data_IF_347026513312
#
_entry.id   IF_347026513312
#
_cell.length_a   1.000
_cell.length_b   1.000
_cell.length_c   1.000
_cell.angle_alpha   90.00
_cell.angle_beta   90.00
_cell.angle_gamma   90.00
#
_symmetry.space_group_name_H-M   'P 1'
#
loop_
_entity.id
_entity.type
_entity.pdbx_description
1 polymer ?
#
# COMPACT_ATOMS: atom_id res chain seq x y z
N UNK A 1 -12.63 1.80 10.66
CA UNK A 1 -13.80 2.54 8.92
C UNK A 1 -14.04 3.72 9.45
N UNK A 2 -14.63 4.49 8.86
CA UNK A 2 -14.85 5.89 8.82
C UNK A 2 -16.25 5.74 8.21
N UNK A 3 -16.22 5.09 6.68
CA UNK A 3 -17.13 5.32 5.31
C UNK A 3 -18.27 4.50 6.29
N UNK A 4 -19.82 5.09 6.23
CA UNK A 4 -20.88 4.64 7.01
C UNK A 4 -21.66 3.48 5.67
N UNK A 5 -21.57 3.64 4.52
CA UNK A 5 -21.95 2.54 3.48
C UNK A 5 -20.74 1.73 3.21
N UNK A 6 -19.52 1.83 3.41
CA UNK A 6 -18.78 0.47 3.18
C UNK A 6 -19.06 -0.52 4.58
N UNK A 7 -19.15 0.20 5.68
CA UNK A 7 -18.94 -0.25 6.67
C UNK A 7 -20.51 -1.60 6.51
N UNK A 8 -21.80 -0.65 6.14
CA UNK A 8 -23.41 -1.43 5.90
C UNK A 8 -22.83 -2.46 4.77
N UNK A 9 -22.25 -2.25 3.79
CA UNK A 9 -21.85 -3.19 2.45
C UNK A 9 -21.24 -4.45 3.48
N UNK A 10 -20.23 -3.90 4.20
CA UNK A 10 -19.59 -5.08 4.80
C UNK A 10 -20.12 -6.17 5.79
N UNK A 11 -20.85 -5.42 6.50
CA UNK A 11 -21.08 -6.02 7.34
C UNK A 11 -22.88 -6.85 6.55
N UNK A 12 -23.22 -7.02 5.75
CA UNK A 12 -24.22 -7.33 4.74
C UNK A 12 -23.45 -8.44 4.06
N UNK A 13 -22.50 -8.57 3.65
CA UNK A 13 -21.17 -8.98 3.18
C UNK A 13 -20.73 -10.43 3.93
N UNK A 14 -20.49 -10.20 5.11
CA UNK A 14 -19.55 -11.19 5.71
C UNK A 14 -20.27 -11.38 7.08
N UNK A 15 -19.76 -12.58 6.96
CA UNK A 15 -20.47 -13.30 8.49
C UNK A 15 -19.54 -13.06 9.19
N UNK A 16 -19.87 -13.17 11.05
CA UNK A 16 -18.77 -12.59 11.98
C UNK A 16 -18.29 -11.43 12.11
N UNK A 17 -18.53 -10.34 11.45
CA UNK A 17 -17.71 -9.44 10.99
C UNK A 17 -17.85 -8.49 12.38
N UNK A 18 -16.92 -7.82 13.21
CA UNK A 18 -16.81 -6.77 13.97
C UNK A 18 -15.97 -5.50 13.70
N UNK A 19 -16.82 -4.33 13.37
CA UNK A 19 -16.07 -3.13 13.29
C UNK A 19 -16.35 -2.32 14.19
N UNK A 20 -14.49 -2.27 14.66
CA UNK A 20 -14.27 -0.72 15.49
C UNK A 20 -13.50 0.61 14.97
N UNK A 21 -13.69 1.74 15.29
CA UNK A 21 -13.04 2.68 14.65
C UNK A 21 -11.55 2.53 14.96
N UNK A 22 -11.26 2.34 16.27
CA UNK A 22 -9.81 2.63 16.95
C UNK A 22 -9.51 0.94 17.37
N UNK A 23 -7.75 0.61 16.88
CA UNK A 23 -7.20 -0.73 17.49
C UNK A 23 -7.49 -0.98 19.25
N UNK A 24 -7.24 0.57 20.10
CA UNK A 24 -7.72 0.35 21.27
C UNK A 24 -8.58 0.02 21.64
N UNK A 25 -10.45 -0.29 21.23
CA UNK A 25 -11.47 -0.72 21.47
C UNK A 25 -11.14 -2.61 21.24
N UNK A 26 -10.02 -2.97 21.16
CA UNK A 26 -9.76 -4.51 21.17
C UNK A 26 -9.20 -4.99 22.07
N UNK A 27 -8.77 -3.95 23.34
CA UNK A 27 -7.86 -3.98 24.66
C UNK A 27 -8.32 -5.27 25.11
N UNK A 28 -9.12 -6.17 25.37
CA UNK A 28 -9.41 -7.94 25.67
C UNK A 28 -9.34 -8.93 24.63
N UNK A 29 -9.29 -8.44 23.30
CA UNK A 29 -8.59 -9.41 22.18
C UNK A 29 -7.44 -9.30 21.89
N UNK A 30 -7.11 -10.82 21.50
CA UNK A 30 -6.06 -11.02 21.01
C UNK A 30 -6.65 -12.06 19.51
N UNK A 31 -5.26 -11.48 18.33
CA UNK A 31 -5.62 -11.75 17.65
C UNK A 31 -4.18 -13.07 17.26
N UNK A 32 -4.51 -13.25 16.15
CA UNK A 32 -3.95 -14.72 15.85
C UNK A 32 -3.23 -14.01 14.67
N UNK A 33 -3.70 -13.06 13.34
CA UNK A 33 -3.23 -12.56 12.67
C UNK A 33 -3.87 -11.01 12.48
N UNK A 34 -2.87 -10.19 11.93
CA UNK A 34 -3.33 -8.74 11.63
C UNK A 34 -2.79 -8.30 10.35
N UNK A 35 -3.42 -7.90 9.34
CA UNK A 35 -3.01 -7.77 8.68
C UNK A 35 -3.51 -6.36 8.21
N UNK A 36 -2.39 -4.99 7.19
CA UNK A 36 -2.59 -3.72 7.05
C UNK A 36 -1.97 -3.92 5.92
N UNK A 37 -3.27 -3.86 4.70
CA UNK A 37 -2.82 -3.56 3.55
C UNK A 37 -2.97 -1.79 3.01
N UNK A 38 -2.36 -1.09 2.95
CA UNK A 38 -1.91 -0.14 2.45
C UNK A 38 -2.61 1.01 3.56
N UNK A 39 -2.01 0.64 4.86
CA UNK A 39 -2.82 1.39 6.05
C UNK A 39 -1.85 2.22 6.98
N UNK A 40 -0.20 1.70 7.07
CA UNK A 40 0.60 2.42 8.16
C UNK A 40 1.03 3.32 7.27
N UNK A 41 1.01 3.96 6.18
CA UNK A 41 1.36 4.98 5.58
C UNK A 41 0.63 6.32 5.63
N UNK A 42 -0.92 5.77 6.00
CA UNK A 42 -1.87 6.99 6.49
C UNK A 42 -2.03 7.33 7.92
N UNK A 43 -0.81 6.71 8.65
CA UNK A 43 -1.30 6.86 10.11
C UNK A 43 0.03 7.62 10.56
N UNK A 44 -0.51 8.63 11.40
CA UNK A 44 0.47 9.96 12.04
C UNK A 44 1.48 9.18 12.89
N UNK A 45 1.59 8.47 13.59
CA UNK A 45 2.44 7.85 14.55
C UNK A 45 2.29 6.33 14.04
N UNK A 46 3.03 5.42 12.86
CA UNK A 46 3.00 4.56 12.62
C UNK A 46 4.08 3.61 13.77
N UNK A 47 5.20 4.28 14.89
CA UNK A 47 5.85 3.44 15.51
C UNK A 47 4.81 2.87 16.56
N UNK A 48 3.91 3.95 17.09
CA UNK A 48 3.25 4.21 18.45
C UNK A 48 2.01 3.05 18.06
N UNK A 49 0.84 3.52 16.48
CA UNK A 49 0.59 1.97 16.19
C UNK A 49 0.76 0.55 16.57
N UNK A 50 2.25 0.28 15.87
CA UNK A 50 2.49 -0.81 15.68
C UNK A 50 2.99 -1.17 17.07
N UNK A 51 3.00 -0.70 18.12
CA UNK A 51 3.24 -0.86 19.68
C UNK A 51 1.51 -1.36 20.10
N UNK A 52 0.67 -0.61 19.55
CA UNK A 52 -0.78 -0.99 20.30
C UNK A 52 -1.59 -2.56 19.86
N UNK A 53 -0.74 -2.46 18.31
CA UNK A 53 -0.83 -3.36 16.66
C UNK A 53 -0.35 -5.13 18.56
N UNK A 54 0.73 -4.99 18.61
CA UNK A 54 1.50 -5.55 19.43
C UNK A 54 0.75 -6.01 20.73
N UNK A 55 0.18 -5.35 21.60
CA UNK A 55 -0.45 -5.74 22.58
C UNK A 55 -1.89 -6.41 22.33
N UNK A 56 -2.15 -6.34 20.85
CA UNK A 56 -3.72 -6.98 20.95
C UNK A 56 -3.17 -8.40 20.23
N UNK A 57 -1.89 -8.62 19.99
CA UNK A 57 -1.18 -10.03 19.51
C UNK A 57 -1.44 -10.83 20.32
N UNK A 58 -1.25 -12.04 19.97
CA UNK A 58 -0.82 -13.62 21.28
C UNK A 58 0.72 -13.47 20.70
N UNK A 59 1.63 -14.19 21.04
CA UNK A 59 3.08 -14.55 20.96
C UNK A 59 2.97 -15.29 19.47
N UNK A 60 3.37 -15.39 19.45
CA UNK A 60 3.33 -16.48 17.97
C UNK A 60 2.53 -15.89 16.93
N UNK A 61 2.06 -14.92 16.66
CA UNK A 61 0.70 -13.97 15.66
C UNK A 61 1.62 -13.91 14.40
N UNK A 62 1.12 -13.53 13.90
CA UNK A 62 1.63 -13.54 12.47
C UNK A 62 0.84 -11.70 12.37
N UNK A 63 1.26 -10.52 11.90
CA UNK A 63 1.11 -9.56 10.91
C UNK A 63 1.85 -9.59 9.55
N UNK A 64 0.90 -9.38 8.36
CA UNK A 64 1.07 -8.53 7.35
C UNK A 64 0.87 -7.35 7.13
N UNK A 65 1.94 -7.01 6.61
CA UNK A 65 2.24 -4.90 5.80
C UNK A 65 2.34 -5.20 4.61
N UNK A 66 1.78 -4.25 4.19
CA UNK A 66 1.53 -3.93 2.42
C UNK A 66 1.44 -2.61 2.47
N UNK A 67 2.87 -1.85 1.83
CA UNK A 67 3.37 -0.54 1.89
C UNK A 67 3.95 -0.16 0.90
N UNK A 68 3.43 0.90 0.48
CA UNK A 68 4.02 1.73 -1.05
C UNK A 68 6.27 1.25 -0.53
N UNK A 69 6.80 1.00 -1.22
CA UNK A 69 8.21 0.86 -1.22
C UNK A 69 8.86 2.31 -2.01
N UNK A 70 9.39 3.23 -0.95
CA UNK A 70 10.35 4.60 -1.23
C UNK A 70 11.62 4.27 -1.99
N UNK A 71 11.79 2.74 -1.94
CA UNK A 71 12.85 2.28 -2.23
C UNK A 71 13.15 1.24 -3.91
N UNK A 72 11.97 1.50 -4.35
CA UNK A 72 11.14 0.94 -5.49
C UNK A 72 12.58 1.89 -6.91
N UNK A 73 12.29 1.35 -8.05
CA UNK A 73 12.84 1.93 -9.06
C UNK A 73 11.73 3.38 -9.58
N UNK A 74 10.37 2.60 -9.04
CA UNK A 74 9.87 4.28 -9.79
C UNK A 74 9.59 5.09 -8.86
N UNK A 75 9.79 5.11 -7.62
CA UNK A 75 9.83 5.85 -6.62
C UNK A 75 11.29 6.64 -6.72
N UNK A 76 12.00 5.87 -6.96
CA UNK A 76 13.91 6.42 -7.25
C UNK A 76 13.56 7.84 -8.85
N UNK A 77 13.17 7.08 -10.22
CA UNK A 77 12.69 7.56 -10.91
C UNK A 77 11.53 9.02 -11.37
N UNK A 78 10.88 8.39 -10.92
CA UNK A 78 9.68 9.37 -10.92
C UNK A 78 9.80 10.07 -9.77
N UNK A 79 9.94 10.21 -8.63
CA UNK A 79 10.44 11.17 -7.78
C UNK A 79 8.93 11.51 -7.33
N UNK A 80 8.63 13.56 -7.41
CA UNK A 80 8.01 14.19 -6.94
C UNK A 80 6.61 13.46 -8.05
N UNK A 81 6.78 12.89 -8.83
CA UNK A 81 5.67 12.35 -9.81
C UNK A 81 5.31 11.10 -10.01
N UNK A 82 6.04 10.59 -8.45
CA UNK A 82 5.43 8.93 -8.41
C UNK A 82 3.85 8.85 -7.95
N UNK A 83 3.51 8.14 -8.32
CA UNK A 83 2.13 7.96 -7.85
C UNK A 83 1.44 7.45 -6.70
N UNK A 84 2.24 6.58 -5.94
CA UNK A 84 2.26 6.14 -4.38
C UNK A 84 3.23 7.15 -3.53
N UNK A 85 3.87 8.10 -4.46
CA UNK A 85 3.83 9.44 -3.10
C UNK A 85 2.79 10.59 -2.46
N UNK A 86 1.92 10.60 -2.66
CA UNK A 86 0.44 10.71 -2.32
C UNK A 86 0.21 11.72 -1.58
N UNK A 87 1.20 12.87 -1.50
CA UNK A 87 0.88 13.43 -0.32
C UNK A 87 -0.60 14.47 -0.72
N UNK A 88 -1.45 14.79 0.20
CA UNK A 88 -1.10 14.74 1.84
C UNK A 88 -1.58 13.46 2.52
N UNK A 89 -2.21 12.64 1.28
CA UNK A 89 -2.46 11.54 1.81
C UNK A 89 -1.94 10.27 2.71
N UNK A 90 -0.98 10.02 1.77
CA UNK A 90 0.19 9.04 2.85
C UNK A 90 1.20 10.44 3.55
N UNK A 91 1.02 9.89 4.85
CA UNK A 91 1.93 10.78 5.68
C UNK A 91 3.08 10.17 6.16
N UNK A 92 3.36 9.14 6.00
CA UNK A 92 4.89 8.16 6.06
C UNK A 92 5.03 7.32 4.76
N UNK A 93 6.42 7.86 4.25
CA UNK A 93 6.82 6.60 3.31
C UNK A 93 7.78 5.63 3.56
N UNK A 94 7.85 4.42 3.39
CA UNK A 94 8.93 3.39 3.85
C UNK A 94 9.40 3.31 2.77
N UNK A 95 11.38 3.27 3.43
CA UNK A 95 11.85 2.42 3.04
C UNK A 95 12.13 0.88 3.04
N UNK A 96 12.15 0.16 2.50
CA UNK A 96 12.20 -1.19 2.90
C UNK A 96 13.14 -1.34 4.25
N UNK A 97 14.23 -1.35 4.44
CA UNK A 97 15.40 -1.87 5.62
C UNK A 97 14.60 -0.44 6.40
N UNK A 98 14.25 0.28 6.55
CA UNK A 98 13.64 1.25 7.53
C UNK A 98 12.44 0.43 8.26
N UNK A 99 11.52 0.01 7.26
CA UNK A 99 10.19 -1.20 7.77
C UNK A 99 10.60 -1.89 8.34
N UNK A 100 11.49 -3.41 8.29
CA UNK A 100 12.23 -3.88 8.57
C UNK A 100 12.53 -3.51 9.81
N UNK A 101 13.10 -3.08 10.17
CA UNK A 101 14.18 -2.16 11.07
C UNK A 101 13.20 -2.01 12.32
N UNK A 102 11.89 -1.50 11.66
CA UNK A 102 10.64 -1.10 12.58
C UNK A 102 10.43 -2.14 13.41
N UNK A 103 10.02 -3.53 12.55
CA UNK A 103 9.45 -4.06 12.92
C UNK A 103 10.55 -5.43 13.99
N UNK A 104 11.23 -5.40 13.37
CA UNK A 104 12.51 -5.90 14.82
C UNK A 104 12.80 -5.33 16.56
N UNK A 105 12.88 -3.89 16.04
CA UNK A 105 12.73 -3.21 17.74
C UNK A 105 11.31 -3.10 17.99
N UNK A 106 10.30 -3.74 17.06
CA UNK A 106 8.74 -3.95 17.89
C UNK A 106 8.63 -5.59 18.26
N UNK A 107 9.78 -6.79 18.29
CA UNK A 107 9.49 -7.57 18.49
C UNK A 107 8.63 -8.74 17.72
N UNK A 108 9.05 -8.15 16.29
CA UNK A 108 8.91 -8.77 15.37
C UNK A 108 9.99 -9.33 14.93
N UNK A 109 9.47 -11.20 14.24
CA UNK A 109 10.86 -11.66 13.47
C UNK A 109 10.37 -11.71 11.96
N UNK A 110 10.78 -11.28 10.92
CA UNK A 110 10.23 -10.81 9.28
C UNK A 110 10.79 -12.66 9.08
N UNK A 111 9.55 -13.58 8.21
CA UNK A 111 9.46 -14.78 7.85
C UNK A 111 9.63 -14.48 6.83
N UNK A 112 8.78 -13.76 5.78
CA UNK A 112 8.88 -13.75 4.56
C UNK A 112 8.83 -11.88 3.57
N UNK A 113 9.02 -11.42 2.33
CA UNK A 113 9.01 -10.47 1.80
C UNK A 113 8.82 -10.54 0.60
N UNK A 114 8.10 -9.50 0.03
CA UNK A 114 7.24 -10.36 -1.26
C UNK A 114 7.71 -8.25 -1.94
N UNK A 115 7.64 -8.08 -3.17
CA UNK A 115 8.11 -6.96 -4.06
C UNK A 115 6.70 -7.30 -5.33
N UNK A 116 5.85 -7.98 -5.11
CA UNK A 116 5.04 -8.62 -5.90
C UNK A 116 3.23 -7.71 -6.02
N UNK A 117 3.56 -7.07 -6.85
CA UNK A 117 2.24 -6.14 -7.09
C UNK A 117 1.38 -6.10 -8.38
N UNK A 118 0.46 -7.07 -8.65
CA UNK A 118 0.02 -6.90 -9.94
C UNK A 118 -0.60 -5.64 -10.37
N UNK A 119 -1.72 -5.59 -9.45
CA UNK A 119 -2.51 -3.85 -9.51
C UNK A 119 -1.52 -2.96 -9.19
N UNK A 120 -0.50 -2.56 -8.64
CA UNK A 120 0.41 -1.21 -7.58
C UNK A 120 1.35 -1.13 -8.85
N UNK A 121 1.82 -2.21 -9.64
CA UNK A 121 3.06 -1.96 -9.72
C UNK A 121 3.17 -1.58 -11.75
N UNK A 122 2.36 -1.99 -12.63
CA UNK A 122 2.12 -1.93 -13.66
C UNK A 122 1.54 -0.72 -13.29
N UNK A 123 0.34 -0.37 -12.81
CA UNK A 123 -0.65 1.07 -12.93
C UNK A 123 0.45 2.11 -12.22
N UNK A 124 1.10 1.89 -11.39
CA UNK A 124 2.37 2.90 -11.14
C UNK A 124 2.94 3.13 -12.04
N UNK A 125 3.85 2.33 -12.96
CA UNK A 125 4.65 2.86 -13.56
C UNK A 125 3.99 3.49 -15.37
N UNK A 126 2.65 3.26 -15.73
CA UNK A 126 1.67 4.10 -16.33
C UNK A 126 1.82 5.37 -15.75
N UNK A 127 1.17 5.91 -14.79
CA UNK A 127 0.33 6.91 -13.91
C UNK A 127 1.43 7.43 -13.65
N UNK A 128 2.72 7.01 -12.91
CA UNK A 128 4.05 8.11 -12.82
C UNK A 128 4.68 8.74 -14.16
N UNK A 129 4.67 7.93 -15.07
CA UNK A 129 5.22 8.52 -16.73
C UNK A 129 4.01 9.24 -17.13
N UNK A 130 2.48 9.54 -17.19
CA UNK A 130 1.97 10.00 -17.18
C UNK A 130 1.60 11.60 -16.63
N UNK A 131 2.05 11.39 -15.43
CA UNK A 131 2.39 12.64 -14.21
C UNK A 131 3.41 13.18 -14.72
N UNK A 132 4.69 12.39 -15.01
CA UNK A 132 5.61 13.38 -15.30
C UNK A 132 5.69 14.07 -16.71
N UNK A 133 4.79 13.38 -18.04
CA UNK A 133 4.94 14.06 -19.26
C UNK A 133 4.10 14.95 -18.87
N UNK A 134 2.93 14.79 -18.52
CA UNK A 134 1.66 16.00 -18.44
C UNK A 134 1.58 17.21 -17.21
N UNK A 135 2.80 16.80 -16.39
CA UNK A 135 2.93 17.58 -15.06
C UNK A 135 2.01 17.74 -14.40
N UNK A 136 0.55 16.80 -14.32
CA UNK A 136 -0.24 16.84 -13.41
C UNK A 136 -0.28 15.56 -12.78
N UNK A 137 -1.17 15.68 -10.96
CA UNK A 137 -0.91 14.41 -10.50
C UNK A 137 -2.40 13.87 -11.12
N UNK A 138 -1.93 12.26 -10.57
CA UNK A 138 -3.30 11.40 -10.83
C UNK A 138 -4.14 11.64 -11.96
N UNK A 139 -3.30 11.39 -13.07
CA UNK A 139 -3.92 11.74 -14.41
C UNK A 139 -5.08 10.94 -14.47
N UNK A 140 -4.90 9.35 -14.48
CA UNK A 140 -5.68 8.44 -15.21
C UNK A 140 -6.85 8.76 -14.25
N UNK A 141 -6.75 8.90 -12.52
CA UNK A 141 -7.66 8.98 -11.61
C UNK A 141 -8.78 10.00 -11.75
N UNK A 142 -8.28 11.39 -12.16
CA UNK A 142 -8.94 12.56 -12.39
C UNK A 142 -9.77 12.18 -14.14
N UNK A 143 -9.01 11.50 -14.89
CA UNK A 143 -9.37 11.58 -15.93
C UNK A 143 -10.63 9.85 -16.01
N UNK A 144 -10.62 9.12 -15.49
CA UNK A 144 -12.11 8.16 -14.80
C UNK A 144 -12.79 9.00 -14.25
N UNK A 145 -12.65 9.58 -13.03
CA UNK A 145 -13.69 10.57 -12.30
C UNK A 145 -14.41 11.61 -12.87
N UNK A 146 -13.77 11.97 -13.82
CA UNK A 146 -14.38 12.99 -14.34
C UNK A 146 -15.42 12.94 -15.75
N UNK A 147 -16.38 13.01 -16.33
CA UNK A 147 -17.60 12.58 -16.62
C UNK A 147 -17.30 13.16 -18.31
N UNK A 148 -15.61 13.76 -18.84
CA UNK A 148 -16.19 14.25 -20.08
C UNK A 148 -15.50 13.10 -21.00
N UNK A 149 -16.09 13.13 -21.89
CA UNK A 149 -15.24 12.07 -23.28
C UNK A 149 -14.56 11.63 -23.03
N UNK A 150 -13.99 10.21 -23.41
CA UNK A 150 -12.92 9.39 -22.98
C UNK A 150 -12.36 10.53 -24.37
N UNK A 151 -11.16 10.59 -24.33
CA UNK A 151 -10.28 11.19 -24.92
C UNK A 151 -9.27 10.04 -25.61
N UNK A 152 -9.27 9.89 -26.69
CA UNK A 152 -8.97 8.39 -27.48
C UNK A 152 -7.40 8.46 -27.04
N UNK A 153 -6.78 10.00 -27.53
CA UNK A 153 -5.33 9.80 -27.23
C UNK A 153 -4.94 9.27 -25.79
N UNK A 154 -5.35 9.50 -24.73
CA UNK A 154 -5.19 9.26 -23.87
C UNK A 154 -5.36 7.25 -23.39
N UNK A 155 -6.43 7.03 -24.25
CA UNK A 155 -6.62 5.79 -24.36
C UNK A 155 -5.69 4.87 -24.94
N UNK A 156 -5.46 5.49 -25.86
CA UNK A 156 -3.92 5.12 -26.91
C UNK A 156 -2.45 5.06 -26.27
N UNK A 157 -2.35 5.87 -25.38
CA UNK A 157 -1.18 6.28 -24.52
C UNK A 157 -1.58 5.52 -23.29
N UNK A 158 -2.20 5.23 -22.87
CA UNK A 158 -2.52 4.20 -21.72
C UNK A 158 -1.96 2.28 -22.62
N UNK A 159 -2.53 2.02 -23.65
CA UNK A 159 -2.52 1.07 -24.15
C UNK A 159 -0.94 0.85 -24.75
N UNK A 160 -0.23 2.00 -25.03
CA UNK A 160 1.01 1.92 -25.80
C UNK A 160 1.88 2.01 -24.39
N UNK A 161 1.43 2.38 -23.28
CA UNK A 161 2.30 1.91 -21.99
C UNK A 161 2.53 1.08 -21.50
N UNK A 162 1.09 0.23 -21.40
CA UNK A 162 0.86 -0.90 -21.29
C UNK A 162 1.38 -2.04 -20.84
N UNK A 163 2.25 -2.70 -22.05
CA UNK A 163 3.24 -3.70 -22.10
C UNK A 163 4.41 -2.88 -21.53
N UNK A 164 5.29 -1.92 -21.85
CA UNK A 164 6.48 -1.53 -21.27
C UNK A 164 6.48 -1.93 -19.14
N UNK A 165 5.43 -1.12 -19.22
CA UNK A 165 4.91 -0.81 -17.62
C UNK A 165 4.83 -2.94 -16.76
N UNK A 166 4.42 -3.44 -17.79
CA UNK A 166 4.17 -4.99 -17.48
C UNK A 166 5.91 -5.88 -17.71
N UNK A 167 6.66 -5.22 -18.50
CA UNK A 167 8.07 -5.60 -18.39
C UNK A 167 8.91 -5.53 -17.42
N UNK A 168 8.88 -3.81 -17.26
CA UNK A 168 9.73 -3.12 -16.04
C UNK A 168 8.89 -3.77 -14.67
N UNK A 169 8.01 -4.16 -14.60
CA UNK A 169 7.23 -4.65 -13.25
C UNK A 169 7.97 -6.00 -13.14
N UNK A 170 7.84 -7.03 -13.66
CA UNK A 170 8.52 -8.34 -14.00
C UNK A 170 10.13 -7.56 -13.06
N UNK A 171 10.65 -6.89 -14.08
CA UNK A 171 12.03 -6.80 -13.92
C UNK A 171 12.34 -5.88 -12.64
N UNK A 172 11.62 -5.12 -12.12
CA UNK A 172 11.29 -5.02 -10.89
C UNK A 172 11.30 -5.57 -9.60
N UNK A 173 10.23 -6.96 -9.96
CA UNK A 173 10.18 -7.89 -8.77
C UNK A 173 11.13 -8.85 -8.97
N UNK A 174 11.93 -9.39 -10.22
CA UNK A 174 12.83 -9.81 -10.09
C UNK A 174 14.14 -9.39 -9.50
N UNK A 175 14.38 -8.13 -9.40
CA UNK A 175 15.37 -7.38 -8.46
C UNK A 175 15.09 -6.73 -7.05
N UNK A 176 13.59 -7.28 -6.94
CA UNK A 176 13.25 -6.76 -5.41
C UNK A 176 13.16 -5.37 -4.97
N UNK A 177 12.96 -4.49 -6.35
CA UNK A 177 12.37 -3.29 -6.25
C UNK A 177 10.81 -3.03 -6.53
N UNK A 178 10.16 -3.70 -7.25
CA UNK A 178 8.93 -3.40 -6.99
C UNK A 178 7.97 -2.06 -6.02
N UNK A 179 7.20 -1.12 -6.42
CA UNK A 179 6.59 -0.41 -6.24
C UNK A 179 5.97 -0.39 -4.64
N UNK A 180 5.55 -1.73 -4.38
CA UNK A 180 5.56 -2.29 -2.96
C UNK A 180 6.02 -3.06 -2.28
N UNK A 181 6.00 -3.00 -1.11
CA UNK A 181 6.87 -4.40 0.23
C UNK A 181 6.06 -4.69 0.67
N UNK A 182 5.75 -5.87 0.85
CA UNK A 182 4.77 -6.58 1.26
C UNK A 182 5.70 -7.42 2.50
N UNK A 183 5.48 -7.36 3.79
CA UNK A 183 6.24 -8.35 4.91
C UNK A 183 5.48 -9.09 5.55
N UNK A 184 5.45 -10.61 5.63
CA UNK A 184 4.86 -10.96 6.51
C UNK A 184 5.90 -11.29 8.15
N UNK A 185 5.69 -11.19 9.15
CA UNK A 185 6.38 -11.38 9.93
C UNK A 185 5.33 -11.59 11.39
N UNK A 186 6.12 -12.79 12.18
CA UNK A 186 5.78 -13.26 13.39
C UNK A 186 6.14 -12.44 14.75
N UNK A 187 5.52 -12.40 15.54
CA UNK A 187 5.59 -11.55 16.92
C UNK A 187 6.08 -13.10 17.81
N UNK A 188 7.78 -12.54 18.30
CA UNK A 188 7.87 -13.30 18.91
C UNK A 188 7.65 -13.08 20.56
#
# INVERSE_FOLDING_TARGET
ERNKKQIDIALKNVNNLTIKSRIKSFKQKKFDLIVLFHVLEHMQDPLNELKMIRNVLKKGSLIVISVPNLSSWQAKLFKKNWLHLDVPRHLCHFKKKALKQILIDNNFSVIKESHISFEHDPIGWIESSLNYIFKDKNYITKLLSSNKKFNTIKILLFLVLLVPSLLLSLFSWYFGKGAVVEILARYD
#
